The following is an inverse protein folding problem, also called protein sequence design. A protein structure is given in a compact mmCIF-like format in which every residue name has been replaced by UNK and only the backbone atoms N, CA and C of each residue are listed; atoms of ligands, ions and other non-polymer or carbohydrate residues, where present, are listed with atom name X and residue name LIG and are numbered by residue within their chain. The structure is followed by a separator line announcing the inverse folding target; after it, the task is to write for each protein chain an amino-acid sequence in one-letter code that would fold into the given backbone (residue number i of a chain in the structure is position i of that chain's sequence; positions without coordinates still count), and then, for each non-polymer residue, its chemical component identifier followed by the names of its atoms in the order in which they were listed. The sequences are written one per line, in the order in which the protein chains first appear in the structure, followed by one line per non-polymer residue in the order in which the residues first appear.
data_IF_519418398792
#
_entry.id   IF_519418398792
#
_cell.length_a   1.000
_cell.length_b   1.000
_cell.length_c   1.000
_cell.angle_alpha   90.00
_cell.angle_beta   90.00
_cell.angle_gamma   90.00
#
_symmetry.space_group_name_H-M   'P 1'
#
loop_
_entity.id
_entity.type
_entity.pdbx_description
1 polymer ?
#
# COMPACT_ATOMS: atom_id res chain seq x y z
N UNK A 1 -9.97 30.10 -35.62
CA UNK A 1 -11.23 29.21 -34.23
C UNK A 1 -9.85 28.38 -33.72
N UNK A 2 -9.45 29.32 -32.61
CA UNK A 2 -9.20 28.03 -31.39
C UNK A 2 -9.77 27.44 -30.55
N UNK A 3 -9.50 26.22 -30.85
CA UNK A 3 -9.90 24.86 -29.89
C UNK A 3 -9.26 25.23 -28.30
N UNK A 4 -9.68 25.56 -27.80
CA UNK A 4 -9.31 25.77 -26.34
C UNK A 4 -9.41 23.85 -25.83
N UNK A 5 -8.29 22.98 -25.76
CA UNK A 5 -8.14 21.93 -25.40
C UNK A 5 -8.61 22.06 -23.39
N UNK A 6 -9.73 21.60 -23.35
CA UNK A 6 -10.16 21.77 -21.80
C UNK A 6 -9.42 20.41 -21.71
N UNK A 7 -8.65 20.91 -20.25
CA UNK A 7 -7.62 20.12 -19.44
C UNK A 7 -8.95 19.87 -18.73
N UNK A 8 -9.73 18.60 -18.71
CA UNK A 8 -10.49 17.90 -17.25
C UNK A 8 -9.89 17.94 -16.38
N UNK A 9 -9.48 18.60 -15.54
CA UNK A 9 -8.84 18.17 -13.76
C UNK A 9 -10.14 16.77 -14.08
N UNK A 10 -10.13 15.57 -13.65
CA UNK A 10 -10.35 14.58 -13.32
C UNK A 10 -10.60 14.81 -11.66
N UNK A 11 -11.98 15.29 -11.38
CA UNK A 11 -12.57 15.37 -9.94
C UNK A 11 -12.00 14.11 -8.76
N UNK A 12 -11.45 14.65 -8.38
CA UNK A 12 -11.29 13.39 -6.79
C UNK A 12 -12.38 11.95 -7.04
N UNK A 13 -12.58 11.29 -6.86
CA UNK A 13 -14.03 10.59 -6.61
C UNK A 13 -14.09 10.45 -4.84
N UNK A 14 -15.02 10.52 -4.57
CA UNK A 14 -15.68 10.86 -3.15
C UNK A 14 -15.18 10.37 -1.73
N UNK A 15 -14.34 8.90 -2.45
CA UNK A 15 -14.06 7.93 -1.47
C UNK A 15 -12.36 8.46 -1.28
N UNK A 16 -12.26 9.30 -1.63
CA UNK A 16 -10.64 9.27 -1.83
C UNK A 16 -10.01 9.80 -0.34
N UNK A 17 -10.76 10.59 0.12
CA UNK A 17 -10.59 11.58 1.90
C UNK A 17 -10.79 10.49 2.74
N UNK A 18 -11.67 9.50 2.44
CA UNK A 18 -12.30 8.53 3.84
C UNK A 18 -10.76 7.61 3.54
N UNK A 19 -10.42 7.16 2.33
CA UNK A 19 -8.96 6.14 1.93
C UNK A 19 -7.80 6.74 2.52
N UNK A 20 -7.59 8.18 2.64
CA UNK A 20 -6.23 8.33 2.67
C UNK A 20 -6.10 8.35 4.06
N UNK A 21 -7.12 8.42 4.91
CA UNK A 21 -7.02 8.26 6.60
C UNK A 21 -6.59 6.64 6.82
N UNK A 22 -6.62 5.66 5.59
CA UNK A 22 -6.12 4.20 6.00
C UNK A 22 -4.52 4.29 5.74
N UNK A 23 -4.05 5.20 5.12
CA UNK A 23 -2.88 5.00 4.31
C UNK A 23 -1.60 5.38 5.59
N UNK A 24 -0.77 5.59 5.81
CA UNK A 24 0.13 5.54 6.53
C UNK A 24 1.97 5.74 6.66
N UNK A 25 2.76 6.07 7.07
CA UNK A 25 4.16 6.14 7.21
C UNK A 25 4.46 5.06 8.36
N UNK A 26 5.67 3.81 7.79
CA UNK A 26 6.42 3.39 8.72
C UNK A 26 7.67 3.56 8.92
N UNK A 27 7.81 3.70 9.82
CA UNK A 27 9.82 3.79 10.53
C UNK A 27 9.89 2.60 11.52
N UNK A 28 10.90 1.64 10.61
CA UNK A 28 11.45 1.03 11.75
C UNK A 28 13.17 1.45 12.04
N UNK A 29 13.47 0.68 13.19
CA UNK A 29 14.70 0.56 14.04
C UNK A 29 15.15 -0.62 14.20
N UNK A 30 16.59 -0.81 14.47
CA UNK A 30 17.39 -1.68 14.71
C UNK A 30 17.39 -1.69 16.17
N UNK A 31 18.15 -2.69 16.67
CA UNK A 31 18.84 -3.05 17.79
C UNK A 31 19.61 -1.90 18.85
N UNK A 32 20.22 -1.06 18.19
CA UNK A 32 20.51 0.30 18.74
C UNK A 32 19.12 1.89 18.91
N UNK A 33 18.35 1.29 18.48
CA UNK A 33 16.99 2.11 18.19
C UNK A 33 17.46 3.47 17.14
N UNK A 34 18.44 2.94 15.95
CA UNK A 34 18.64 4.05 15.07
C UNK A 34 17.30 3.08 13.87
N UNK A 35 17.16 4.76 12.91
CA UNK A 35 16.17 4.23 11.58
C UNK A 35 16.73 3.53 11.20
N UNK A 36 15.84 2.31 10.56
CA UNK A 36 16.46 1.68 10.04
C UNK A 36 15.93 1.26 8.36
N UNK A 37 14.43 1.30 8.69
CA UNK A 37 14.02 1.90 7.09
C UNK A 37 12.79 2.87 7.35
N UNK A 38 12.39 3.51 6.37
CA UNK A 38 11.09 4.19 6.30
C UNK A 38 10.48 4.14 4.92
N UNK A 39 8.91 3.59 5.21
CA UNK A 39 7.62 3.31 3.80
C UNK A 39 6.47 3.88 3.95
N UNK A 40 6.16 3.14 3.80
CA UNK A 40 4.38 2.97 3.60
C UNK A 40 3.51 1.54 4.56
N UNK A 41 2.46 1.67 4.42
CA UNK A 41 1.17 0.71 4.67
C UNK A 41 0.02 1.29 4.53
N UNK A 42 -1.03 -0.01 4.80
CA UNK A 42 -1.95 0.75 4.95
C UNK A 42 -3.24 -0.65 5.55
N UNK A 43 -3.90 0.11 6.58
CA UNK A 43 -4.97 -0.78 7.43
C UNK A 43 -5.90 -1.41 6.55
N UNK A 44 -6.32 -2.57 6.73
CA UNK A 44 -7.10 -2.79 6.20
C UNK A 44 -7.90 -3.92 6.55
N UNK A 45 -8.06 -3.84 8.03
CA UNK A 45 -9.36 -3.92 9.18
C UNK A 45 -8.88 -2.80 10.44
N UNK A 46 -10.81 -2.17 10.73
CA UNK A 46 -10.79 -1.17 11.93
C UNK A 46 -10.00 -1.41 13.05
N UNK A 47 -9.93 -2.88 13.32
CA UNK A 47 -8.99 -3.15 14.59
C UNK A 47 -7.49 -3.22 14.76
N UNK A 48 -6.74 -2.56 13.51
CA UNK A 48 -5.59 -2.67 12.97
C UNK A 48 -4.83 -3.11 12.56
N UNK A 49 -4.98 -4.33 12.00
CA UNK A 49 -4.31 -5.34 11.18
C UNK A 49 -4.34 -4.41 9.64
N UNK A 50 -2.62 -4.77 9.06
CA UNK A 50 -1.92 -3.63 8.13
C UNK A 50 -1.16 -4.59 7.16
N UNK A 51 -1.01 -4.11 5.76
CA UNK A 51 -0.28 -4.75 5.13
C UNK A 51 1.01 -3.60 4.49
N UNK A 52 2.88 -4.14 4.30
CA UNK A 52 3.16 -3.12 3.81
C UNK A 52 4.36 -4.06 2.95
N UNK A 53 5.76 -3.28 2.44
CA UNK A 53 6.81 -4.59 2.29
C UNK A 53 7.54 -5.04 3.20
N UNK A 54 8.01 -6.43 3.15
CA UNK A 54 8.33 -7.04 4.27
C UNK A 54 9.75 -6.45 4.40
N UNK A 55 10.44 -6.12 3.24
CA UNK A 55 11.80 -5.81 3.04
C UNK A 55 12.06 -4.24 4.69
N UNK A 56 10.97 -3.65 4.83
CA UNK A 56 10.89 -2.51 5.33
C UNK A 56 11.22 -3.36 6.99
N UNK A 57 10.93 -4.11 7.17
CA UNK A 57 10.62 -5.00 8.60
C UNK A 57 12.27 -5.74 8.70
N UNK A 58 12.87 -5.95 7.59
CA UNK A 58 13.88 -7.20 7.93
C UNK A 58 15.00 -6.70 8.88
N UNK A 59 15.44 -7.31 9.76
CA UNK A 59 15.94 -6.86 10.63
C UNK A 59 15.69 -5.96 12.23
N UNK A 60 14.51 -5.25 11.76
CA UNK A 60 14.07 -4.43 12.56
C UNK A 60 13.78 -5.09 13.68
N UNK A 61 13.98 -4.37 15.26
CA UNK A 61 13.54 -4.54 16.31
C UNK A 61 12.57 -3.97 16.98
N UNK A 62 11.85 -2.89 16.42
CA UNK A 62 10.65 -1.85 16.48
C UNK A 62 10.57 -1.32 15.18
N UNK A 63 8.94 -1.68 15.85
CA UNK A 63 8.42 -0.30 14.05
C UNK A 63 7.59 0.53 15.02
N UNK A 64 6.97 1.75 14.04
CA UNK A 64 5.81 2.71 14.01
C UNK A 64 5.26 3.16 13.13
N UNK A 65 4.02 3.10 13.44
CA UNK A 65 3.44 3.92 12.05
C UNK A 65 3.19 5.32 12.58
N UNK A 66 2.53 6.30 11.55
CA UNK A 66 2.68 7.20 11.46
C UNK A 66 1.26 8.04 10.72
N UNK A 67 0.03 8.05 11.15
CA UNK A 67 -1.29 8.12 10.94
C UNK A 67 -0.93 9.99 10.15
N UNK A 68 -2.18 9.64 8.94
CA UNK A 68 -2.18 11.29 8.63
C UNK A 68 -2.39 12.19 9.55
N UNK A 69 -3.14 12.33 10.21
CA UNK A 69 -2.98 13.22 11.66
C UNK A 69 -2.34 13.32 12.32
N UNK A 70 -1.07 12.79 12.27
CA UNK A 70 0.28 12.94 13.16
C UNK A 70 0.07 11.71 14.64
N UNK A 71 -0.91 10.71 14.55
CA UNK A 71 -0.57 9.99 15.57
C UNK A 71 -0.02 9.35 14.90
N UNK A 72 1.36 8.89 16.55
CA UNK A 72 1.67 7.25 16.46
C UNK A 72 1.49 6.06 16.69
N UNK A 73 1.75 5.03 16.48
CA UNK A 73 0.94 3.80 16.85
C UNK A 73 2.19 2.63 16.50
N UNK A 74 2.60 1.73 17.87
CA UNK A 74 3.75 1.07 17.76
C UNK A 74 2.95 -0.30 16.85
N UNK A 75 4.13 -1.15 15.99
CA UNK A 75 3.81 -2.23 15.67
C UNK A 75 3.78 -3.32 16.54
N UNK A 76 2.98 -4.42 17.12
CA UNK A 76 2.75 -4.64 17.93
C UNK A 76 3.62 -6.40 17.57
N UNK A 77 2.93 -6.49 16.26
CA UNK A 77 3.16 -7.83 15.98
C UNK A 77 3.07 -8.23 14.30
N UNK A 78 4.25 -9.09 13.64
CA UNK A 78 4.32 -9.78 12.86
C UNK A 78 3.29 -10.98 12.30
N UNK A 79 2.31 -10.61 11.48
CA UNK A 79 1.51 -11.47 11.55
C UNK A 79 1.38 -12.40 10.48
N UNK A 80 2.37 -12.21 9.59
CA UNK A 80 2.64 -13.33 8.35
C UNK A 80 3.66 -11.95 7.29
N UNK A 81 4.84 -13.14 6.93
CA UNK A 81 5.82 -12.48 5.99
C UNK A 81 5.95 -13.42 4.20
N UNK A 82 6.04 -12.49 3.29
CA UNK A 82 6.65 -13.32 2.17
C UNK A 82 7.94 -12.34 1.49
N UNK A 83 8.95 -13.32 2.06
CA UNK A 83 10.52 -12.89 1.34
C UNK A 83 10.77 -12.46 -0.11
N UNK A 84 9.69 -13.78 -0.75
CA UNK A 84 9.50 -14.12 -2.19
C UNK A 84 8.95 -12.38 -2.58
N UNK A 85 8.16 -12.48 -2.08
CA UNK A 85 6.81 -11.22 -2.74
C UNK A 85 6.70 -10.33 -1.92
N UNK A 86 7.74 -10.00 -1.46
CA UNK A 86 7.81 -8.43 -0.02
C UNK A 86 6.81 -7.81 0.11
N UNK A 87 6.12 -9.07 0.85
CA UNK A 87 4.83 -8.32 1.62
C UNK A 87 4.90 -8.86 3.05
N UNK A 88 4.50 -7.97 3.89
CA UNK A 88 4.57 -8.40 5.35
C UNK A 88 2.58 -8.10 6.12
N UNK A 89 1.90 -8.69 6.67
CA UNK A 89 0.85 -8.39 7.28
C UNK A 89 1.24 -8.10 9.05
N UNK A 90 0.38 -7.50 9.68
CA UNK A 90 1.12 -6.68 11.14
C UNK A 90 0.07 -5.83 11.52
N UNK A 91 0.32 -6.44 12.93
CA UNK A 91 -0.88 -5.79 13.65
C UNK A 91 -0.38 -4.61 14.41
N UNK A 92 -0.91 -3.19 14.54
CA UNK A 92 -0.39 -1.73 14.77
C UNK A 92 -1.68 -2.24 16.28
N UNK A 93 -1.06 -1.58 17.40
CA UNK A 93 -1.61 -1.25 18.65
C UNK A 93 -2.29 0.32 18.67
N UNK A 94 -3.71 0.30 18.13
CA UNK A 94 -4.32 1.03 18.13
C UNK A 94 -5.05 1.72 19.43
N UNK A 95 -4.72 1.09 20.60
CA UNK A 95 -5.34 0.88 21.85
C UNK A 95 -6.70 1.30 22.10
N UNK A 96 -7.45 0.14 21.45
CA UNK A 96 -8.83 -0.15 21.59
C UNK A 96 -9.40 0.76 20.90
N UNK A 97 -9.05 1.95 19.69
CA UNK A 97 -9.47 2.99 19.15
C UNK A 97 -9.86 2.17 17.95
N UNK A 98 -10.91 2.35 16.88
CA UNK A 98 -10.58 2.11 15.17
C UNK A 98 -10.26 3.05 14.49
N UNK A 99 -9.47 2.66 13.80
CA UNK A 99 -8.91 2.97 12.29
C UNK A 99 -9.62 2.88 11.22
N UNK A 100 -9.50 4.19 10.03
CA UNK A 100 -10.11 3.68 8.86
C UNK A 100 -9.08 2.37 8.32
N UNK A 101 -10.07 1.44 7.58
CA UNK A 101 -9.43 0.47 7.18
C UNK A 101 -10.20 0.45 5.51
N UNK A 102 -9.29 0.05 4.71
CA UNK A 102 -9.74 -0.18 2.79
C UNK A 102 -10.11 -1.59 2.90
N UNK A 103 -11.75 -1.52 2.17
CA UNK A 103 -11.99 -2.91 1.89
C UNK A 103 -11.38 -3.24 0.61
N UNK A 104 -11.07 -4.71 1.00
CA UNK A 104 -10.52 -5.93 -0.26
C UNK A 104 -11.68 -5.50 -1.11
N UNK A 105 -10.71 -5.16 -2.61
CA UNK A 105 -11.54 -5.52 -3.66
C UNK A 105 -12.22 -7.24 -3.90
N UNK A 106 -13.50 -7.18 -4.05
CA UNK A 106 -13.38 -8.90 -4.23
C UNK A 106 -14.08 -9.59 -5.45
N UNK A 107 -13.11 -8.66 -6.47
CA UNK A 107 -13.52 -8.68 -7.86
C UNK A 107 -11.89 -8.31 -8.54
N UNK A 108 -10.82 -8.64 -8.90
CA UNK A 108 -9.74 -8.22 -9.74
C UNK A 108 -9.80 -7.39 -10.51
N UNK A 109 -9.58 -5.95 -10.88
CA UNK A 109 -9.51 -4.60 -12.27
C UNK A 109 -9.03 -5.47 -13.59
N UNK A 110 -10.12 -5.59 -14.51
CA UNK A 110 -9.56 -6.33 -15.72
C UNK A 110 -8.67 -5.37 -16.20
N UNK A 111 -7.95 -5.82 -17.34
CA UNK A 111 -6.90 -4.84 -18.44
C UNK A 111 -8.09 -3.71 -19.00
N UNK A 112 -7.43 -2.64 -18.92
CA UNK A 112 -8.18 -1.44 -19.12
C UNK A 112 -8.86 -0.50 -18.15
N UNK A 113 -8.53 -1.22 -17.04
CA UNK A 113 -9.40 -0.71 -15.96
C UNK A 113 -8.92 0.28 -15.59
N UNK A 114 -9.77 0.99 -14.90
CA UNK A 114 -8.92 2.54 -14.26
C UNK A 114 -9.16 2.45 -12.64
N UNK A 115 -7.90 2.75 -12.30
CA UNK A 115 -7.28 2.52 -11.14
C UNK A 115 -6.37 4.00 -10.27
N UNK A 116 -6.61 3.98 -8.90
CA UNK A 116 -5.87 4.65 -8.58
C UNK A 116 -4.53 4.73 -7.07
N UNK A 117 -3.70 5.21 -7.27
CA UNK A 117 -3.00 4.94 -6.22
C UNK A 117 -2.93 6.51 -5.34
N UNK A 118 -3.21 5.65 -4.00
CA UNK A 118 -2.98 7.01 -2.57
C UNK A 118 -1.95 6.86 -2.06
N UNK A 119 -1.13 7.72 -2.24
CA UNK A 119 0.44 7.93 -1.35
C UNK A 119 0.02 8.61 -0.16
N UNK A 120 1.04 8.19 0.67
CA UNK A 120 0.86 8.25 2.34
C UNK A 120 1.32 9.99 2.39
N UNK A 121 -0.01 11.11 2.72
CA UNK A 121 -0.25 12.44 2.94
C UNK A 121 -0.39 13.07 4.03
N UNK A 122 -0.44 14.24 4.88
CA UNK A 122 -0.94 15.07 5.80
C UNK A 122 -2.42 15.14 5.29
N UNK A 123 -3.37 15.07 6.65
CA UNK A 123 -4.93 15.42 6.20
C UNK A 123 -5.22 16.12 4.86
N UNK A 124 -4.28 17.41 4.97
CA UNK A 124 -4.72 18.67 3.65
C UNK A 124 -4.27 18.18 2.50
N UNK A 125 -3.27 17.07 2.12
CA UNK A 125 -2.91 16.79 1.08
C UNK A 125 -4.31 15.86 0.51
N UNK A 126 -4.74 16.26 -0.68
CA UNK A 126 -5.60 15.25 -1.22
C UNK A 126 -5.10 15.26 -2.60
N UNK A 127 -3.37 14.24 -2.95
CA UNK A 127 -2.91 14.13 -4.12
C UNK A 127 -3.31 12.90 -4.27
N UNK A 128 -3.72 12.27 -5.38
CA UNK A 128 -3.57 11.00 -5.34
C UNK A 128 -3.34 10.55 -6.94
N UNK A 129 -2.45 9.33 -7.72
CA UNK A 129 -2.30 9.04 -9.18
C UNK A 129 -3.13 8.22 -9.20
N UNK A 130 -4.08 8.54 -10.68
CA UNK A 130 -4.41 7.92 -11.62
C UNK A 130 -3.72 7.29 -12.67
N UNK A 131 -4.31 5.90 -12.84
CA UNK A 131 -3.89 5.04 -13.74
C UNK A 131 -4.43 4.22 -14.85
N UNK A 132 -4.08 3.03 -15.46
CA UNK A 132 -5.16 1.94 -16.30
C UNK A 132 -4.28 0.86 -15.49
N UNK A 133 -4.71 -0.25 -15.26
CA UNK A 133 -4.26 -1.75 -15.87
C UNK A 133 -4.02 -2.05 -16.63
N UNK A 134 -2.87 -2.41 -17.24
CA UNK A 134 -1.90 -2.80 -18.38
C UNK A 134 -2.36 -4.43 -18.49
N UNK A 135 -2.23 -5.31 -17.56
CA UNK A 135 -2.15 -6.47 -17.59
C UNK A 135 -2.37 -7.29 -16.28
N UNK A 136 -2.79 -8.38 -16.33
CA UNK A 136 -3.25 -8.69 -14.69
C UNK A 136 -2.81 -10.30 -15.21
N UNK A 137 -1.77 -10.48 -14.88
CA UNK A 137 -0.92 -11.65 -15.18
C UNK A 137 -1.27 -12.84 -13.95
N UNK A 138 -1.24 -13.98 -14.22
CA UNK A 138 -1.13 -14.93 -13.28
C UNK A 138 -0.24 -15.95 -13.08
N UNK A 139 1.30 -15.47 -12.07
CA UNK A 139 2.35 -16.08 -12.31
C UNK A 139 2.34 -17.20 -11.30
N UNK A 140 2.32 -18.25 -11.82
CA UNK A 140 2.15 -19.97 -11.38
C UNK A 140 1.74 -20.00 -9.75
N UNK A 141 -0.02 -20.61 -9.59
CA UNK A 141 -0.37 -20.70 -8.52
C UNK A 141 -1.63 -19.48 -8.42
N UNK A 142 -1.50 -19.03 -7.01
CA UNK A 142 -2.99 -18.34 -6.93
C UNK A 142 -2.51 -16.78 -6.79
N UNK A 143 -0.62 -16.45 -7.24
CA UNK A 143 -0.81 -15.42 -7.48
C UNK A 143 -0.58 -14.18 -7.98
N UNK A 144 -1.37 -13.26 -8.03
CA UNK A 144 -2.17 -12.68 -8.83
C UNK A 144 -0.80 -11.11 -8.81
N UNK A 145 -0.63 -10.81 -9.86
CA UNK A 145 0.20 -9.53 -9.90
C UNK A 145 -0.15 -8.62 -11.43
N UNK A 146 -0.33 -7.26 -10.94
CA UNK A 146 -0.84 -6.31 -12.10
C UNK A 146 0.29 -5.62 -12.90
N UNK A 147 0.46 -5.07 -14.18
CA UNK A 147 1.25 -4.19 -14.34
C UNK A 147 0.68 -3.25 -14.55
N UNK A 148 0.79 -1.88 -14.15
CA UNK A 148 -0.39 -0.84 -14.49
C UNK A 148 0.38 0.29 -15.48
N UNK A 149 -0.46 1.09 -16.08
CA UNK A 149 0.15 2.32 -17.13
C UNK A 149 0.35 3.51 -15.53
N UNK A 150 1.28 3.83 -14.93
CA UNK A 150 1.29 4.90 -13.92
C UNK A 150 2.77 4.87 -13.72
N UNK A 151 3.31 5.90 -13.21
CA UNK A 151 4.47 6.46 -13.12
C UNK A 151 4.78 5.80 -11.16
N UNK A 152 5.40 5.51 -10.76
CA UNK A 152 5.60 4.87 -9.48
C UNK A 152 6.65 5.91 -8.93
N UNK A 153 6.86 6.68 -8.20
CA UNK A 153 7.61 6.95 -6.86
C UNK A 153 8.25 6.37 -6.35
N UNK A 154 9.44 6.59 -5.48
CA UNK A 154 10.38 5.57 -4.45
C UNK A 154 9.27 5.63 -3.21
N UNK A 155 9.03 6.95 -2.66
CA UNK A 155 7.86 6.82 -2.02
C UNK A 155 6.32 6.65 -1.59
N UNK A 156 6.20 6.32 -3.19
CA UNK A 156 4.48 5.56 -3.23
C UNK A 156 4.95 4.09 -2.82
N UNK A 157 5.72 3.33 -2.70
CA UNK A 157 5.99 1.85 -2.62
C UNK A 157 5.26 1.56 -1.28
N UNK A 158 4.08 0.03 -1.29
CA UNK A 158 3.87 0.18 -0.36
C UNK A 158 2.15 1.03 -0.20
N UNK A 159 2.12 1.77 -1.18
CA UNK A 159 1.12 2.59 -0.74
C UNK A 159 -0.09 1.62 -1.74
N UNK A 160 -1.67 1.65 -1.27
CA UNK A 160 -2.60 1.37 -1.94
C UNK A 160 -3.09 1.51 -3.35
N UNK A 161 -3.19 0.21 -4.24
CA UNK A 161 -3.76 0.90 -5.40
C UNK A 161 -5.67 0.12 -5.31
N UNK A 162 -6.50 1.42 -5.65
CA UNK A 162 -7.61 1.33 -5.83
C UNK A 162 -8.55 1.24 -6.75
N UNK A 163 -9.79 0.60 -6.86
CA UNK A 163 -10.91 0.68 -7.83
C UNK A 163 -11.43 1.97 -7.74
N UNK A 164 -12.22 1.80 -8.92
CA UNK A 164 -13.01 3.13 -9.09
C UNK A 164 -14.12 3.07 -8.42
N UNK A 165 -14.11 2.28 -7.54
CA UNK A 165 -15.29 1.99 -6.30
C UNK A 165 -14.45 2.68 -5.37
N UNK A 166 -13.55 2.49 -4.96
CA UNK A 166 -12.70 2.66 -3.61
C UNK A 166 -12.37 1.37 -2.59
N UNK A 167 -11.99 0.04 -3.50
CA UNK A 167 -10.97 -0.59 -2.72
C UNK A 167 -10.23 -1.40 -3.17
N UNK A 168 -9.59 -1.76 -2.54
CA UNK A 168 -7.93 -1.96 -2.59
C UNK A 168 -7.86 -2.93 -3.28
N UNK A 169 -6.69 -3.28 -4.48
CA UNK A 169 -7.00 -4.34 -5.22
C UNK A 169 -5.46 -4.88 -4.97
N UNK A 170 -4.83 -3.70 -4.20
CA UNK A 170 -3.11 -4.13 -4.30
C UNK A 170 -2.27 -3.48 -3.97
N UNK A 171 -1.10 -3.97 -4.18
CA UNK A 171 0.09 -3.22 -3.03
C UNK A 171 1.46 -2.59 -4.30
N UNK A 172 1.52 -1.09 -4.43
CA UNK A 172 2.52 -0.44 -5.22
C UNK A 172 3.82 -1.21 -4.94
N UNK A 173 4.33 -2.06 -6.08
CA UNK A 173 5.35 -2.85 -4.98
C UNK A 173 7.01 -1.77 -6.30
N UNK A 174 8.12 -1.95 -5.51
CA UNK A 174 9.77 -1.16 -6.30
C UNK A 174 9.72 -2.29 -7.21
N UNK A 175 9.69 -1.72 -8.86
CA UNK A 175 10.31 -2.85 -10.04
C UNK A 175 11.46 -2.84 -9.66
N UNK A 176 12.01 -3.97 -10.46
CA UNK A 176 13.70 -4.22 -9.74
C UNK A 176 14.61 -4.09 -11.75
N UNK A 177 13.39 -3.67 -12.25
CA UNK A 177 14.03 -3.17 -13.68
C UNK A 177 15.24 -2.04 -13.81
N UNK A 178 15.59 -1.45 -15.08
CA UNK A 178 16.00 -0.10 -15.53
C UNK A 178 14.49 0.98 -15.92
N UNK A 179 13.42 -0.23 -16.11
CA UNK A 179 12.57 1.12 -16.29
C UNK A 179 11.59 1.43 -15.40
N UNK A 180 11.89 1.63 -14.31
CA UNK A 180 11.55 2.18 -13.30
C UNK A 180 10.44 3.13 -13.52
N UNK A 181 10.62 4.15 -14.63
CA UNK A 181 10.01 5.44 -14.82
C UNK A 181 8.30 5.42 -15.23
N UNK A 182 7.77 4.24 -15.89
CA UNK A 182 6.70 4.24 -16.69
C UNK A 182 5.72 2.94 -16.15
N UNK A 183 6.51 2.15 -15.57
CA UNK A 183 5.44 1.20 -15.15
C UNK A 183 5.79 0.59 -13.81
N UNK A 184 4.15 0.85 -12.93
CA UNK A 184 4.24 0.33 -11.46
C UNK A 184 3.58 -1.31 -11.69
N UNK A 185 4.52 -1.96 -10.86
CA UNK A 185 3.90 -3.15 -10.18
C UNK A 185 2.93 -3.39 -9.31
N UNK A 186 1.84 -4.21 -9.41
CA UNK A 186 1.47 -4.52 -7.73
C UNK A 186 1.20 -5.98 -7.72
N UNK A 187 1.38 -6.01 -6.31
CA UNK A 187 0.77 -7.69 -5.53
C UNK A 187 -0.69 -7.43 -5.27
N UNK A 188 -1.40 -8.70 -5.73
CA UNK A 188 -2.63 -8.68 -4.80
C UNK A 188 -2.99 -8.82 -3.69
N UNK A 189 -3.75 -7.80 -3.41
CA UNK A 189 -4.17 -7.69 -1.86
C UNK A 189 -4.37 -8.51 -0.44
N UNK A 190 -5.96 -9.69 -1.83
CA UNK A 190 -6.26 -10.31 -0.80
C UNK A 190 -5.01 -11.73 -0.77
N UNK A 191 -4.38 -11.56 -1.93
CA UNK A 191 -2.87 -12.55 -1.99
C UNK A 191 -1.97 -12.23 -0.63
N UNK A 192 -1.60 -10.88 -0.35
CA UNK A 192 -1.05 -10.41 0.68
C UNK A 192 -1.52 -10.60 1.90
N UNK A 193 -2.70 -10.47 2.12
CA UNK A 193 -3.69 -10.72 3.36
C UNK A 193 -4.05 -12.48 3.76
N UNK A 194 -3.39 -13.08 2.57
CA UNK A 194 -3.47 -14.25 3.19
C UNK A 194 -2.48 -15.01 3.51
N UNK A 195 -1.35 -14.00 3.88
CA UNK A 195 -0.18 -14.42 4.49
C UNK A 195 0.08 -14.91 5.70
N UNK A 196 -0.03 -16.15 6.13
CA UNK A 196 -0.13 -16.74 7.12
C UNK A 196 1.14 -17.69 7.90
N UNK A 197 2.59 -16.94 7.34
CA UNK A 197 3.68 -17.50 7.90
C UNK A 197 3.85 -17.83 9.35
N UNK A 198 3.76 -18.99 9.79
CA UNK A 198 3.78 -18.85 11.27
C UNK A 198 4.70 -18.18 11.86
N UNK A 199 4.77 -17.61 12.87
CA UNK A 199 5.81 -16.62 13.91
C UNK A 199 6.87 -16.14 13.03
N UNK A 200 7.27 -15.01 12.41
CA UNK A 200 8.45 -14.40 12.28
C UNK A 200 8.29 -13.24 13.91
N UNK A 201 9.40 -13.53 14.80
CA UNK A 201 9.73 -12.79 15.41
C UNK A 201 10.57 -11.27 14.96
N UNK A 202 9.70 -9.99 15.79
CA UNK A 202 10.68 -9.01 15.20
C UNK A 202 12.27 -9.40 15.01
N UNK A 203 13.07 -9.11 14.31
CA UNK A 203 15.19 -9.50 14.04
C UNK A 203 14.80 -10.82 13.38
N UNK A 204 14.17 -11.18 12.97
CA UNK A 204 13.90 -12.63 11.95
C UNK A 204 14.63 -12.40 10.78
#
# INVERSE_FOLDING_TARGET
LCLLAQWSVAQAPKWVDKAKRAVFSVVTYDQDNKILNTGNGFFVTEDGVALSDYTLFKGAQRAVVMSSDGAQMPVEAIMGADDMYDVVKFRVGISGKKVTALTLAAVAPAAGADVYLLPYSTQKDRSFTAGKVKEADKISGNYSYYTLDMRLKDKMVSCPLMTVDGQVFGLAQKSSGQDTATICYAIDANFAMSQNISALSYGD
#
